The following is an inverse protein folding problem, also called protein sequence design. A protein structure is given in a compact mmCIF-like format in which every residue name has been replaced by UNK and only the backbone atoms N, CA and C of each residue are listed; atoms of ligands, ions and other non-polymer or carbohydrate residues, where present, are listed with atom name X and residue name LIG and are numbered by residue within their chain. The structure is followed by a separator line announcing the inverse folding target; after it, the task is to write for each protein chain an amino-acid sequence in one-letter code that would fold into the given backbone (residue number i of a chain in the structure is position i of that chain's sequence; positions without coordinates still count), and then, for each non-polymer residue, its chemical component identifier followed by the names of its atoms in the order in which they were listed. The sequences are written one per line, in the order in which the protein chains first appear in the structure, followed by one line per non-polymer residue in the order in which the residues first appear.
data_IF_382331482819
#
_entry.id   IF_382331482819
#
_cell.length_a   1.000
_cell.length_b   1.000
_cell.length_c   1.000
_cell.angle_alpha   90.00
_cell.angle_beta   90.00
_cell.angle_gamma   90.00
#
_symmetry.space_group_name_H-M   'P 1'
#
loop_
_entity.id
_entity.type
_entity.pdbx_description
1 polymer ?
#
# COMPACT_ATOMS: atom_id res chain seq x y z
N UNK A 1 12.55 -47.55 -6.70
CA UNK A 1 12.61 -46.01 -7.86
C UNK A 1 11.35 -45.52 -7.19
N UNK A 2 11.29 -44.64 -6.17
CA UNK A 2 10.33 -43.54 -5.58
C UNK A 2 10.30 -42.57 -6.15
N UNK A 3 9.03 -42.45 -6.95
CA UNK A 3 8.44 -41.41 -7.50
C UNK A 3 8.51 -40.08 -6.36
N UNK A 4 9.09 -39.01 -6.72
CA UNK A 4 9.35 -37.78 -5.56
C UNK A 4 7.88 -37.31 -6.02
N UNK A 5 6.88 -37.27 -5.71
CA UNK A 5 5.61 -36.10 -5.67
C UNK A 5 5.80 -35.13 -5.39
N UNK A 6 6.66 -33.80 -6.47
CA UNK A 6 6.67 -32.50 -6.50
C UNK A 6 5.02 -31.83 -5.93
N UNK A 7 5.12 -31.96 -4.85
CA UNK A 7 3.92 -30.89 -4.32
C UNK A 7 4.95 -29.16 -4.22
N UNK A 8 4.18 -28.65 -5.18
CA UNK A 8 4.85 -26.78 -5.16
C UNK A 8 4.92 -26.50 -3.52
N UNK A 9 6.72 -25.84 -3.58
CA UNK A 9 6.85 -25.78 -2.31
C UNK A 9 6.21 -24.62 -1.65
N UNK A 10 5.86 -23.67 -2.90
CA UNK A 10 4.99 -22.63 -2.84
C UNK A 10 4.25 -21.99 -1.82
N UNK A 11 3.83 -22.94 -1.13
CA UNK A 11 2.79 -23.30 -0.35
C UNK A 11 3.49 -22.69 1.39
N UNK A 12 4.70 -23.44 1.41
CA UNK A 12 5.01 -23.70 2.61
C UNK A 12 5.67 -22.24 3.64
N UNK A 13 6.58 -21.48 2.14
CA UNK A 13 7.08 -20.10 2.20
C UNK A 13 5.91 -19.38 2.79
N UNK A 14 4.92 -19.26 1.67
CA UNK A 14 3.89 -18.30 2.02
C UNK A 14 3.57 -18.68 3.42
N UNK A 15 2.92 -19.66 3.84
CA UNK A 15 2.69 -19.71 5.27
C UNK A 15 3.70 -19.57 6.03
N UNK A 16 5.17 -19.81 6.31
CA UNK A 16 5.95 -19.15 7.29
C UNK A 16 6.02 -17.85 7.27
N UNK A 17 5.53 -16.88 6.12
CA UNK A 17 6.21 -15.75 5.93
C UNK A 17 4.94 -14.75 6.61
N UNK A 18 3.75 -15.21 6.38
CA UNK A 18 1.90 -14.97 6.45
C UNK A 18 2.32 -15.13 8.29
N UNK A 19 2.66 -16.33 8.81
CA UNK A 19 2.85 -16.27 10.14
C UNK A 19 4.02 -15.25 10.56
N UNK A 20 4.65 -15.23 10.58
CA UNK A 20 6.21 -14.48 10.78
C UNK A 20 4.97 -12.95 10.97
N UNK A 21 4.90 -12.54 9.71
CA UNK A 21 4.26 -11.61 9.50
C UNK A 21 2.96 -10.85 10.68
N UNK A 22 2.36 -11.84 10.35
CA UNK A 22 0.97 -12.05 11.01
C UNK A 22 1.57 -12.36 12.70
N UNK A 23 2.51 -12.83 13.23
CA UNK A 23 2.93 -12.25 15.03
C UNK A 23 3.03 -11.29 15.17
N UNK A 24 3.99 -10.55 14.39
CA UNK A 24 4.29 -8.89 14.41
C UNK A 24 2.98 -8.39 14.30
N UNK A 25 2.10 -8.18 13.54
CA UNK A 25 0.76 -8.04 13.65
C UNK A 25 0.28 -8.21 14.79
N UNK A 26 -0.13 -9.71 15.21
CA UNK A 26 -0.62 -9.91 16.86
C UNK A 26 -0.35 -9.62 18.12
N UNK A 27 1.08 -9.33 17.95
CA UNK A 27 1.95 -8.52 19.26
C UNK A 27 1.41 -7.19 19.41
N UNK A 28 0.55 -6.69 18.03
CA UNK A 28 0.07 -4.82 18.48
C UNK A 28 -1.09 -5.14 19.68
N UNK A 29 -1.55 -6.17 20.05
CA UNK A 29 -3.01 -5.85 20.33
C UNK A 29 -2.32 -6.30 22.18
N UNK A 30 -0.94 -6.69 22.19
CA UNK A 30 -0.97 -6.79 23.67
C UNK A 30 0.17 -5.09 24.28
N UNK A 31 0.60 -4.73 23.13
CA UNK A 31 0.78 -3.07 23.57
C UNK A 31 0.38 -1.96 24.17
N UNK A 32 0.54 -1.52 25.30
CA UNK A 32 -0.19 -0.30 25.51
C UNK A 32 -0.41 0.52 24.77
N UNK A 33 -2.07 0.88 24.61
CA UNK A 33 -1.86 2.35 24.15
C UNK A 33 -1.79 3.72 25.14
N UNK A 34 -1.63 3.56 25.91
CA UNK A 34 -0.89 4.66 26.72
C UNK A 34 0.59 5.05 26.42
N UNK A 35 0.53 6.40 26.20
CA UNK A 35 2.13 6.60 25.92
C UNK A 35 3.13 6.66 26.93
N UNK A 36 3.02 6.00 27.92
CA UNK A 36 3.57 5.46 29.81
C UNK A 36 4.99 5.15 28.84
N UNK A 37 5.20 4.24 27.79
CA UNK A 37 6.55 4.03 28.03
C UNK A 37 7.56 4.75 26.81
N UNK A 38 8.36 6.00 27.21
CA UNK A 38 9.24 6.64 26.88
C UNK A 38 10.77 5.63 27.42
N UNK A 39 11.18 4.91 26.66
CA UNK A 39 11.96 4.08 26.69
C UNK A 39 13.64 4.58 26.51
N UNK A 40 13.86 5.81 25.85
CA UNK A 40 14.92 6.91 25.77
C UNK A 40 14.68 8.51 25.04
N UNK A 41 14.78 9.33 25.61
CA UNK A 41 14.56 10.21 25.41
C UNK A 41 16.06 11.02 25.09
N UNK A 42 16.28 11.32 23.69
CA UNK A 42 17.66 12.43 23.14
C UNK A 42 16.92 13.88 23.58
N UNK A 43 17.65 14.26 23.67
CA UNK A 43 17.34 16.00 23.77
C UNK A 43 17.82 16.32 22.74
N UNK A 44 17.69 16.50 21.34
CA UNK A 44 18.03 17.05 20.43
C UNK A 44 16.52 17.81 19.79
N UNK A 45 16.35 19.13 19.55
CA UNK A 45 15.31 19.15 18.70
C UNK A 45 13.84 18.47 19.03
N UNK A 46 13.04 19.21 19.15
CA UNK A 46 11.61 18.83 19.92
C UNK A 46 10.79 17.51 18.98
N UNK A 47 11.44 15.95 19.87
CA UNK A 47 10.06 15.61 19.36
C UNK A 47 10.28 14.68 18.21
N UNK A 48 11.31 14.73 17.31
CA UNK A 48 11.95 13.96 16.09
C UNK A 48 11.64 12.11 16.35
N UNK A 49 12.20 11.85 17.81
CA UNK A 49 12.93 10.45 17.63
C UNK A 49 12.43 9.90 19.06
N UNK A 50 11.62 10.15 19.79
CA UNK A 50 10.78 9.08 20.50
C UNK A 50 10.70 7.86 20.45
N UNK A 51 11.33 7.17 20.81
CA UNK A 51 11.13 5.79 20.26
C UNK A 51 10.19 4.96 21.40
N UNK A 52 8.74 4.68 21.40
CA UNK A 52 7.40 4.16 21.56
C UNK A 52 7.73 3.27 21.70
N UNK A 53 7.14 2.08 22.20
CA UNK A 53 7.02 0.75 21.97
C UNK A 53 6.28 0.76 20.78
N UNK A 54 5.14 0.95 20.39
CA UNK A 54 4.60 0.88 19.23
C UNK A 54 5.30 1.46 18.24
N UNK A 55 6.12 2.23 18.41
CA UNK A 55 7.10 2.86 16.93
C UNK A 55 8.17 1.62 16.59
N UNK A 56 8.43 0.46 17.85
CA UNK A 56 10.11 -0.13 17.84
C UNK A 56 8.71 -1.51 17.26
N UNK A 57 7.70 -1.80 17.43
CA UNK A 57 6.70 -2.99 16.37
C UNK A 57 6.64 -2.19 15.08
N UNK A 58 6.14 -1.51 15.04
CA UNK A 58 6.77 -0.94 13.05
C UNK A 58 7.77 -1.30 12.49
N UNK A 59 8.83 -0.54 13.18
CA UNK A 59 10.07 -0.89 12.64
C UNK A 59 10.39 -2.82 12.57
N UNK A 60 10.39 -3.14 13.21
CA UNK A 60 10.24 -4.86 13.45
C UNK A 60 9.22 -5.49 12.34
N UNK A 61 8.29 -4.90 12.27
CA UNK A 61 7.36 -5.60 11.10
C UNK A 61 7.80 -4.87 10.11
N UNK A 62 8.15 -3.52 9.64
CA UNK A 62 8.96 -3.21 8.43
C UNK A 62 10.05 -4.43 8.17
N UNK A 63 10.92 -4.88 9.02
CA UNK A 63 12.35 -5.75 8.63
C UNK A 63 11.89 -6.86 8.52
N UNK A 64 10.83 -7.40 9.29
CA UNK A 64 10.69 -8.35 9.18
C UNK A 64 9.70 -8.84 7.71
N UNK A 65 8.78 -7.74 7.38
CA UNK A 65 8.17 -7.33 6.24
C UNK A 65 8.93 -7.85 5.01
N UNK A 66 10.10 -6.90 5.06
CA UNK A 66 10.79 -6.87 3.77
C UNK A 66 11.51 -8.07 3.65
N UNK A 67 12.46 -8.50 4.86
CA UNK A 67 12.84 -10.31 4.77
C UNK A 67 12.26 -11.40 4.19
N UNK A 68 11.20 -11.36 4.77
CA UNK A 68 9.89 -12.36 4.67
C UNK A 68 9.47 -12.46 2.98
N UNK A 69 9.27 -11.30 2.25
CA UNK A 69 9.03 -10.73 0.97
C UNK A 69 9.89 -11.17 0.21
N UNK A 70 11.38 -10.60 0.47
CA UNK A 70 12.42 -10.79 -0.06
C UNK A 70 12.41 -12.17 -0.14
N UNK A 71 12.76 -13.05 0.73
CA UNK A 71 13.19 -14.24 1.28
C UNK A 71 12.10 -15.25 0.28
N UNK A 72 10.59 -15.12 0.05
CA UNK A 72 9.72 -15.34 -0.77
C UNK A 72 9.87 -15.34 -2.30
N UNK A 73 10.35 -14.21 -2.26
CA UNK A 73 10.18 -13.42 -3.93
C UNK A 73 11.39 -14.09 -4.64
N UNK A 74 12.95 -14.50 -3.69
CA UNK A 74 13.64 -15.07 -4.15
C UNK A 74 13.66 -16.49 -4.06
N UNK A 75 13.05 -17.57 -3.49
CA UNK A 75 12.88 -18.49 -3.69
C UNK A 75 12.33 -19.38 -4.56
N UNK A 76 11.32 -18.30 -5.50
CA UNK A 76 10.17 -18.81 -6.23
C UNK A 76 10.84 -18.37 -7.73
N UNK A 77 12.06 -16.78 -7.43
CA UNK A 77 13.00 -17.10 -8.47
C UNK A 77 14.05 -17.91 -9.08
N UNK A 78 14.36 -18.69 -7.81
CA UNK A 78 15.69 -19.69 -8.36
C UNK A 78 15.36 -20.61 -9.48
N UNK A 79 14.21 -20.76 -9.64
CA UNK A 79 13.38 -21.43 -11.02
C UNK A 79 13.56 -20.96 -12.01
N UNK A 80 14.03 -19.41 -11.98
CA UNK A 80 13.92 -18.82 -13.58
C UNK A 80 15.67 -18.22 -12.83
N UNK A 81 16.53 -19.00 -13.75
CA UNK A 81 18.24 -19.13 -13.69
C UNK A 81 18.57 -18.30 -14.51
N UNK A 82 18.27 -16.94 -14.89
CA UNK A 82 18.86 -16.23 -16.17
C UNK A 82 18.48 -14.89 -16.15
N UNK A 83 17.48 -14.44 -15.41
CA UNK A 83 16.99 -12.26 -16.05
C UNK A 83 16.49 -12.01 -14.60
N UNK A 84 16.67 -11.99 -13.64
CA UNK A 84 16.47 -11.12 -12.58
C UNK A 84 17.37 -11.15 -11.75
N UNK A 85 17.90 -9.49 -11.64
CA UNK A 85 18.71 -8.75 -11.22
C UNK A 85 18.08 -8.64 -9.80
N UNK A 86 18.93 -8.30 -9.03
CA UNK A 86 18.31 -8.04 -7.50
C UNK A 86 17.49 -6.19 -7.45
N UNK A 87 18.06 -5.80 -8.61
CA UNK A 87 17.47 -4.62 -8.98
C UNK A 87 16.00 -4.72 -9.38
N UNK A 88 15.66 -5.96 -9.96
CA UNK A 88 14.78 -5.78 -10.39
C UNK A 88 13.45 -6.45 -9.83
N UNK A 89 13.92 -7.11 -8.79
CA UNK A 89 13.03 -7.17 -7.63
C UNK A 89 12.50 -6.16 -6.46
N UNK A 90 13.08 -5.58 -6.48
CA UNK A 90 13.17 -4.05 -5.27
C UNK A 90 11.79 -3.33 -5.64
N UNK A 91 11.36 -3.10 -6.47
CA UNK A 91 10.16 -2.70 -7.15
C UNK A 91 8.56 -3.23 -6.09
N UNK A 92 8.87 -4.48 -6.79
CA UNK A 92 7.78 -5.56 -6.25
C UNK A 92 7.97 -5.93 -4.55
N UNK A 93 8.79 -5.10 -3.71
CA UNK A 93 8.84 -5.50 -2.38
C UNK A 93 8.24 -4.52 -2.00
N UNK A 94 8.25 -3.38 -2.19
CA UNK A 94 7.68 -2.08 -2.52
C UNK A 94 6.17 -2.13 -0.99
N UNK A 95 5.05 -3.35 -2.16
CA UNK A 95 3.67 -3.29 -2.26
C UNK A 95 3.27 -4.62 -0.58
N UNK A 96 3.88 -5.07 -0.57
CA UNK A 96 4.09 -6.42 0.22
C UNK A 96 4.49 -5.33 1.58
N UNK A 97 5.36 -4.65 2.02
CA UNK A 97 6.25 -4.03 2.88
C UNK A 97 5.07 -2.26 2.96
N UNK A 98 4.74 -2.38 2.30
CA UNK A 98 3.99 -0.89 2.54
C UNK A 98 2.65 -1.60 3.81
N UNK A 99 1.84 -2.30 2.95
CA UNK A 99 0.45 -3.41 3.48
C UNK A 99 0.95 -3.61 4.95
N UNK A 100 2.15 -4.45 4.83
CA UNK A 100 1.89 -4.76 6.71
C UNK A 100 2.11 -3.37 7.83
N UNK A 101 3.18 -2.70 7.04
CA UNK A 101 3.37 -1.45 8.11
C UNK A 101 1.61 -1.00 8.00
N UNK A 102 1.20 -0.41 7.27
CA UNK A 102 0.21 -0.12 7.24
C UNK A 102 -0.80 -0.50 8.33
N UNK A 103 -1.18 -1.94 8.43
CA UNK A 103 -1.63 -2.57 9.07
C UNK A 103 -1.53 -2.91 10.71
N UNK A 104 -0.02 -2.98 10.31
CA UNK A 104 0.61 -2.70 12.35
C UNK A 104 0.25 -1.47 12.50
N UNK A 105 0.33 -0.31 11.92
CA UNK A 105 0.12 0.63 12.16
C UNK A 105 -1.70 0.82 12.89
N UNK A 106 -2.29 0.49 11.88
CA UNK A 106 -3.82 0.43 11.59
C UNK A 106 -4.69 -0.30 13.43
N UNK A 107 -3.87 -1.49 13.27
CA UNK A 107 -4.23 -2.61 14.08
C UNK A 107 -3.50 -1.73 15.69
N UNK A 108 -2.61 -0.83 16.05
CA UNK A 108 -1.82 -0.56 17.00
C UNK A 108 -2.82 0.42 17.45
N UNK A 109 -3.64 1.27 16.75
CA UNK A 109 -4.53 2.78 17.06
C UNK A 109 -5.57 1.85 17.62
N UNK A 110 -6.51 0.91 17.02
CA UNK A 110 -7.61 0.69 17.23
C UNK A 110 -8.09 -0.15 18.73
N UNK A 111 -9.08 0.19 19.13
CA UNK A 111 -9.38 -0.11 20.55
C UNK A 111 -8.96 -1.40 21.17
N UNK A 112 -8.51 -2.23 21.86
CA UNK A 112 -9.02 -3.73 22.12
C UNK A 112 -10.13 -4.36 22.64
N UNK A 113 -10.90 -4.73 21.07
CA UNK A 113 -12.27 -5.08 20.91
C UNK A 113 -12.17 -6.81 20.28
N UNK A 114 -13.42 -7.06 20.32
CA UNK A 114 -13.55 -8.60 19.70
C UNK A 114 -13.34 -8.31 18.14
N UNK A 115 -13.97 -6.30 17.01
CA UNK A 115 -13.86 -6.39 15.76
C UNK A 115 -12.46 -6.14 15.81
N UNK A 116 -11.32 -5.89 16.57
CA UNK A 116 -10.16 -6.09 16.24
C UNK A 116 -9.50 -7.22 15.43
N UNK A 117 -9.88 -8.44 15.95
CA UNK A 117 -9.59 -9.49 15.65
C UNK A 117 -10.15 -10.09 14.11
N UNK A 118 -11.48 -9.26 13.19
CA UNK A 118 -11.58 -9.25 12.16
C UNK A 118 -10.91 -8.53 11.11
N UNK A 119 -10.66 -7.69 11.88
CA UNK A 119 -9.45 -6.16 10.93
C UNK A 119 -7.87 -7.23 10.87
N UNK A 120 -7.53 -7.93 11.71
CA UNK A 120 -6.35 -8.86 12.03
C UNK A 120 -6.85 -10.17 10.88
N UNK A 121 -7.49 -10.77 10.69
CA UNK A 121 -7.72 -11.64 10.35
C UNK A 121 -7.97 -11.25 8.59
N UNK A 122 -8.49 -10.17 8.61
CA UNK A 122 -9.04 -9.33 7.05
C UNK A 122 -7.44 -9.11 6.60
N UNK A 123 -6.89 -8.68 7.23
CA UNK A 123 -5.43 -8.17 7.46
C UNK A 123 -4.67 -8.94 6.82
N UNK A 124 -4.21 -10.10 7.13
CA UNK A 124 -3.61 -11.02 6.96
C UNK A 124 -4.30 -11.85 5.74
N UNK A 125 -5.69 -11.87 5.26
CA UNK A 125 -6.02 -12.74 4.22
C UNK A 125 -5.50 -11.83 3.37
N UNK A 126 -5.65 -10.13 3.38
CA UNK A 126 -5.05 -9.14 2.20
C UNK A 126 -3.37 -9.14 1.74
N UNK A 127 -2.87 -9.45 2.70
CA UNK A 127 -1.53 -9.51 2.59
C UNK A 127 -0.99 -10.46 1.99
N UNK A 128 -1.34 -11.89 2.22
CA UNK A 128 -1.66 -13.17 1.50
C UNK A 128 -1.66 -12.57 -0.03
N UNK A 129 -3.05 -12.57 -0.36
CA UNK A 129 -3.26 -12.10 -1.81
C UNK A 129 -2.23 -10.98 -2.20
N UNK A 130 -1.89 -9.89 -1.73
CA UNK A 130 -0.92 -9.19 -2.29
C UNK A 130 0.73 -9.76 -2.32
N UNK A 131 1.05 -10.49 -1.61
CA UNK A 131 2.38 -11.69 -2.22
C UNK A 131 2.09 -12.25 -3.20
N UNK A 132 0.97 -13.32 -3.19
CA UNK A 132 0.44 -14.14 -4.15
C UNK A 132 0.32 -13.45 -5.52
N UNK A 133 0.02 -12.34 -5.47
CA UNK A 133 -0.03 -11.25 -6.85
C UNK A 133 1.06 -10.74 -7.02
N UNK A 134 2.36 -10.43 -6.62
CA UNK A 134 3.07 -10.38 -6.64
C UNK A 134 4.24 -11.03 -7.14
N UNK A 135 4.06 -12.45 -7.14
CA UNK A 135 4.56 -13.47 -6.93
C UNK A 135 4.41 -13.71 -8.69
N UNK A 136 2.61 -13.92 -9.11
CA UNK A 136 2.53 -14.20 -9.94
C UNK A 136 2.73 -12.99 -11.29
N UNK A 137 3.04 -11.81 -11.21
CA UNK A 137 3.57 -10.39 -12.05
C UNK A 137 5.23 -11.10 -12.15
N UNK A 138 5.61 -11.10 -11.03
CA UNK A 138 7.10 -11.74 -11.45
C UNK A 138 7.60 -13.00 -12.10
N UNK A 139 6.67 -14.24 -11.73
CA UNK A 139 6.26 -15.43 -12.53
C UNK A 139 6.39 -15.19 -14.58
N UNK A 140 5.08 -14.62 -14.29
CA UNK A 140 4.69 -14.43 -15.87
C UNK A 140 4.61 -13.27 -16.68
N UNK A 141 6.31 -12.38 -16.41
CA UNK A 141 5.92 -11.10 -16.94
C UNK A 141 5.56 -11.03 -18.61
N UNK A 142 6.11 -12.62 -18.97
CA UNK A 142 5.64 -12.59 -20.58
C UNK A 142 4.26 -12.51 -21.23
N UNK A 143 3.00 -13.48 -20.43
CA UNK A 143 1.89 -13.44 -20.47
C UNK A 143 1.01 -12.80 -19.07
N UNK A 144 0.89 -11.55 -19.89
CA UNK A 144 -0.10 -10.94 -19.15
C UNK A 144 -1.26 -11.40 -19.10
N UNK A 145 -1.49 -12.10 -17.67
CA UNK A 145 -2.99 -12.99 -17.39
C UNK A 145 -3.86 -11.47 -16.96
N UNK A 146 -5.24 -11.21 -17.13
CA UNK A 146 -6.20 -10.45 -16.69
C UNK A 146 -6.34 -10.24 -15.10
N UNK A 147 -6.10 -11.67 -14.88
CA UNK A 147 -6.58 -11.97 -13.30
C UNK A 147 -5.82 -11.30 -12.26
N UNK A 148 -4.59 -11.38 -12.38
CA UNK A 148 -3.39 -10.58 -11.28
C UNK A 148 -3.90 -9.37 -11.57
N UNK A 149 -3.44 -8.87 -12.64
CA UNK A 149 -3.57 -7.46 -12.81
C UNK A 149 -4.90 -6.62 -12.31
N UNK A 150 -5.70 -6.71 -12.45
CA UNK A 150 -7.20 -6.39 -11.68
C UNK A 150 -6.90 -6.36 -10.27
N UNK A 151 -6.25 -7.80 -9.59
CA UNK A 151 -6.22 -7.83 -8.03
C UNK A 151 -5.31 -6.92 -7.50
N UNK A 152 -4.29 -6.70 -8.86
CA UNK A 152 -3.59 -5.90 -8.29
C UNK A 152 -3.33 -3.92 -7.55
N UNK A 153 -4.04 -3.71 -8.93
CA UNK A 153 -5.02 -2.46 -9.14
C UNK A 153 -5.64 -2.08 -7.68
N UNK A 154 -6.57 -2.96 -7.28
CA UNK A 154 -7.80 -2.79 -6.80
C UNK A 154 -6.85 -2.79 -4.99
N UNK A 155 -5.97 -3.35 -4.75
CA UNK A 155 -5.30 -3.67 -3.54
C UNK A 155 -4.59 -2.22 -3.44
N UNK A 156 -3.72 -2.02 -4.53
CA UNK A 156 -3.00 -0.51 -4.37
C UNK A 156 -4.04 0.49 -4.43
N UNK A 157 -5.44 0.51 -4.50
CA UNK A 157 -6.32 1.68 -4.39
C UNK A 157 -6.50 2.00 -3.22
N UNK A 158 -6.83 0.19 -2.52
CA UNK A 158 -7.30 0.13 -1.50
C UNK A 158 -6.34 0.15 -0.45
N UNK A 159 -4.79 0.20 -0.28
CA UNK A 159 -3.80 0.24 0.53
C UNK A 159 -3.27 1.78 0.33
N UNK A 160 -3.74 2.27 -0.92
CA UNK A 160 -3.78 3.81 -0.90
C UNK A 160 -4.81 4.68 0.12
N UNK A 161 -5.80 4.24 0.15
CA UNK A 161 -7.22 4.65 0.70
C UNK A 161 -6.91 4.61 2.29
N UNK A 162 -5.86 3.37 2.38
CA UNK A 162 -6.16 3.18 4.52
C UNK A 162 -4.60 4.18 4.62
N UNK A 163 -4.19 4.07 4.01
CA UNK A 163 -2.49 4.49 4.12
C UNK A 163 -3.15 6.37 4.24
N UNK A 164 -3.86 6.44 3.81
CA UNK A 164 -4.63 8.32 3.77
C UNK A 164 -5.55 8.06 4.75
N UNK A 165 -5.90 7.67 5.08
CA UNK A 165 -7.03 7.52 6.58
C UNK A 165 -5.99 7.03 7.84
N UNK A 166 -5.14 6.47 7.38
CA UNK A 166 -4.21 6.34 8.53
C UNK A 166 -3.40 7.37 9.03
N UNK A 167 -2.99 8.00 7.84
CA UNK A 167 -1.49 9.61 8.02
C UNK A 167 -2.33 9.98 8.18
N UNK A 168 -3.97 10.63 7.98
CA UNK A 168 -4.52 11.65 8.39
C UNK A 168 -5.00 11.81 10.47
N UNK A 169 -5.31 10.42 10.85
CA UNK A 169 -5.46 10.07 12.56
C UNK A 169 -4.17 10.53 12.88
N UNK A 170 -3.38 9.61 12.40
CA UNK A 170 -1.41 10.41 13.22
C UNK A 170 -1.90 11.81 13.48
N UNK A 171 -2.05 12.72 12.41
CA UNK A 171 -1.80 14.31 12.31
C UNK A 171 -0.75 14.91 12.37
N UNK A 172 0.23 14.18 11.64
CA UNK A 172 1.57 14.26 11.59
C UNK A 172 1.58 16.14 10.80
N UNK A 173 2.56 16.79 10.93
CA UNK A 173 3.19 18.14 10.42
C UNK A 173 2.85 17.59 8.88
N UNK A 174 2.79 19.21 8.53
CA UNK A 174 2.56 18.96 6.43
C UNK A 174 3.93 18.57 5.98
N UNK A 175 5.24 19.32 6.49
CA UNK A 175 6.31 18.54 6.30
C UNK A 175 7.00 17.39 5.90
N UNK A 176 6.04 15.80 7.04
CA UNK A 176 6.04 14.78 6.90
C UNK A 176 4.98 14.13 6.44
N UNK A 177 3.84 14.97 6.25
CA UNK A 177 2.48 14.29 5.34
C UNK A 177 2.89 14.30 3.69
N UNK A 178 3.16 15.70 3.65
CA UNK A 178 3.37 15.89 2.22
C UNK A 178 4.41 14.83 1.28
N UNK A 179 5.54 14.56 1.94
CA UNK A 179 6.64 13.83 1.02
C UNK A 179 5.73 12.40 0.64
N UNK A 180 5.36 11.84 1.77
CA UNK A 180 4.55 10.65 2.14
C UNK A 180 3.32 10.92 1.40
N UNK A 181 2.68 11.33 1.07
CA UNK A 181 1.51 11.14 -0.24
C UNK A 181 2.20 11.20 -0.73
N UNK A 182 3.19 11.84 -1.32
CA UNK A 182 3.59 12.26 -2.37
C UNK A 182 4.24 10.85 -2.90
N UNK A 183 5.10 10.28 -2.21
CA UNK A 183 5.65 8.74 -2.89
C UNK A 183 4.63 7.84 -2.83
N UNK A 184 3.19 7.94 -1.88
CA UNK A 184 2.45 6.55 -2.12
C UNK A 184 1.97 6.66 -3.31
N UNK A 185 1.31 8.32 -4.22
CA UNK A 185 0.85 8.53 -4.58
C UNK A 185 1.54 8.04 -6.44
N UNK A 186 3.12 8.84 -6.22
CA UNK A 186 4.00 8.40 -6.98
C UNK A 186 3.81 7.09 -7.03
N UNK A 187 3.94 6.26 -6.14
CA UNK A 187 4.21 4.60 -6.36
C UNK A 187 2.43 3.80 -6.45
N UNK A 188 1.67 4.09 -6.90
CA UNK A 188 0.51 3.47 -7.01
C UNK A 188 0.27 4.17 -8.64
N UNK A 189 0.58 5.09 -8.40
CA UNK A 189 0.32 5.80 -10.21
C UNK A 189 1.24 5.05 -11.43
N UNK A 190 2.58 4.77 -10.50
CA UNK A 190 3.64 4.14 -11.46
C UNK A 190 2.78 2.09 -11.93
N UNK A 191 2.55 1.88 -10.75
CA UNK A 191 2.08 0.69 -10.89
C UNK A 191 0.97 0.56 -11.77
N UNK A 192 -0.10 1.34 -11.48
CA UNK A 192 -1.52 0.99 -12.19
C UNK A 192 -1.34 1.25 -13.64
N UNK A 193 -0.66 2.56 -14.23
CA UNK A 193 0.02 3.09 -15.42
C UNK A 193 0.88 1.67 -15.85
N UNK A 194 1.76 0.99 -15.45
CA UNK A 194 2.48 0.01 -15.85
C UNK A 194 1.38 -0.70 -15.95
N UNK A 195 0.64 -1.13 -15.22
CA UNK A 195 -0.42 -2.60 -15.59
C UNK A 195 -1.29 -2.52 -16.70
N UNK A 196 -1.63 -1.39 -16.92
CA UNK A 196 -2.93 -1.27 -17.92
C UNK A 196 -2.65 -0.07 -18.98
N UNK A 197 -1.25 0.05 -19.32
CA UNK A 197 -0.47 0.86 -20.66
C UNK A 197 0.39 -0.32 -21.00
N UNK A 198 -0.07 -0.76 -22.49
CA UNK A 198 0.69 -1.47 -23.09
C UNK A 198 2.17 -0.10 -23.57
N UNK A 199 2.53 0.52 -23.73
CA UNK A 199 3.82 1.10 -24.10
C UNK A 199 4.61 1.77 -22.90
N UNK A 200 5.70 1.89 -23.36
CA UNK A 200 6.71 2.61 -21.83
C UNK A 200 6.14 3.59 -21.05
N UNK A 201 6.10 3.48 -20.10
CA UNK A 201 5.33 4.06 -18.68
C UNK A 201 6.55 5.03 -18.60
N UNK A 202 5.75 7.08 -18.55
CA UNK A 202 6.49 8.27 -18.74
C UNK A 202 6.87 8.37 -17.49
N UNK A 203 7.74 8.41 -17.23
CA UNK A 203 7.83 9.09 -15.48
C UNK A 203 7.48 10.25 -15.31
N UNK A 204 7.62 11.31 -16.56
CA UNK A 204 6.63 12.56 -16.56
C UNK A 204 5.44 12.63 -15.70
N UNK A 205 4.97 12.11 -16.71
CA UNK A 205 3.13 11.80 -16.54
C UNK A 205 3.16 11.25 -14.58
N UNK A 206 3.97 10.38 -14.12
CA UNK A 206 3.65 9.93 -12.78
C UNK A 206 4.36 10.89 -11.92
N UNK A 207 5.26 11.43 -12.19
CA UNK A 207 5.76 12.90 -11.35
C UNK A 207 4.67 14.13 -11.16
N UNK A 208 3.58 14.37 -12.60
CA UNK A 208 2.61 15.03 -12.81
C UNK A 208 1.62 15.16 -11.65
N UNK A 209 1.44 13.39 -12.11
CA UNK A 209 0.01 12.96 -10.71
C UNK A 209 0.63 13.06 -9.48
N UNK A 210 1.83 12.86 -9.05
CA UNK A 210 2.50 12.54 -7.79
C UNK A 210 2.26 14.64 -6.86
N UNK A 211 2.90 15.10 -7.89
CA UNK A 211 2.81 16.45 -7.23
C UNK A 211 1.72 17.34 -7.50
N UNK A 212 0.82 16.82 -8.18
CA UNK A 212 -0.51 17.35 -8.06
C UNK A 212 -1.90 16.80 -7.11
N UNK A 213 -1.69 15.62 -6.62
CA UNK A 213 -2.28 15.30 -5.97
C UNK A 213 -1.63 15.48 -4.56
N UNK A 214 -0.13 15.71 -4.24
CA UNK A 214 0.22 16.36 -3.01
C UNK A 214 0.19 17.47 -2.99
N UNK A 215 -0.21 18.58 -4.06
CA UNK A 215 -0.51 19.52 -3.82
C UNK A 215 -1.97 19.60 -3.04
N UNK A 216 -2.72 19.35 -3.79
CA UNK A 216 -4.36 18.94 -3.72
C UNK A 216 -4.31 18.39 -1.86
N UNK A 217 -3.31 17.76 -1.64
CA UNK A 217 -3.45 17.01 -0.07
C UNK A 217 -2.73 18.36 1.13
N UNK A 218 -2.24 19.11 0.30
CA UNK A 218 -1.25 20.00 1.24
C UNK A 218 -3.01 20.85 1.71
N UNK A 219 -3.85 21.53 0.76
CA UNK A 219 -4.86 22.45 0.24
C UNK A 219 -6.19 21.64 1.41
N UNK A 220 -5.90 20.29 1.41
CA UNK A 220 -6.96 19.58 2.05
C UNK A 220 -6.61 19.16 3.94
N UNK A 221 -4.86 19.58 4.19
CA UNK A 221 -4.46 19.49 5.34
C UNK A 221 -4.68 21.02 6.02
N UNK A 222 -5.18 21.84 5.47
CA UNK A 222 -5.68 22.79 6.35
C UNK A 222 -7.01 23.20 6.47
N UNK A 223 -8.10 22.39 5.57
CA UNK A 223 -9.02 21.81 5.97
C UNK A 223 -9.73 21.39 7.01
N UNK A 224 -10.83 21.45 8.08
CA UNK A 224 -10.69 20.38 8.64
C UNK A 224 -11.78 19.37 8.57
N UNK A 225 -11.60 18.32 7.55
CA UNK A 225 -12.18 17.46 7.16
C UNK A 225 -11.64 16.58 7.93
N UNK A 226 -12.45 15.44 8.01
CA UNK A 226 -12.04 14.06 8.99
C UNK A 226 -10.54 13.30 7.96
N UNK A 227 -10.75 11.69 8.75
CA UNK A 227 -9.67 11.36 7.88
C UNK A 227 -10.14 10.16 6.97
N UNK A 228 -11.32 9.95 6.86
CA UNK A 228 -11.95 9.47 6.29
C UNK A 228 -12.26 9.99 5.11
N UNK A 229 -12.79 10.83 5.02
CA UNK A 229 -13.12 12.37 3.84
C UNK A 229 -12.11 12.94 2.96
N UNK A 230 -11.02 13.14 4.19
CA UNK A 230 -9.07 13.01 3.27
C UNK A 230 -9.12 11.82 2.82
N UNK A 231 -8.91 10.69 2.94
CA UNK A 231 -8.65 9.41 2.16
C UNK A 231 -9.66 9.12 1.04
N UNK A 232 -10.70 9.76 0.99
CA UNK A 232 -12.06 9.17 -0.10
C UNK A 232 -11.55 10.22 -1.45
N UNK A 233 -11.35 11.71 -0.48
CA UNK A 233 -11.40 12.92 -1.85
C UNK A 233 -10.03 12.54 -2.93
N UNK A 234 -8.58 12.42 -2.09
CA UNK A 234 -7.49 11.91 -2.41
C UNK A 234 -7.38 10.87 -3.19
N UNK A 235 -8.08 9.92 -3.09
CA UNK A 235 -8.23 8.53 -3.41
C UNK A 235 -9.14 8.13 -5.04
N UNK A 236 -10.05 9.02 -4.99
CA UNK A 236 -10.40 9.55 -5.68
C UNK A 236 -10.23 10.00 -7.17
N UNK A 237 -9.28 11.16 -6.65
CA UNK A 237 -8.50 12.04 -7.35
C UNK A 237 -7.66 11.36 -8.10
N UNK A 238 -7.06 10.58 -6.92
CA UNK A 238 -5.71 9.55 -8.05
C UNK A 238 -6.51 8.64 -9.04
N UNK A 239 -7.28 8.32 -8.85
CA UNK A 239 -8.08 7.19 -9.47
C UNK A 239 -8.56 7.77 -10.76
N UNK A 240 -9.13 9.21 -11.03
CA UNK A 240 -9.08 10.21 -11.84
C UNK A 240 -8.14 10.17 -12.63
N UNK A 241 -6.96 11.11 -12.12
CA UNK A 241 -5.95 11.36 -13.31
C UNK A 241 -5.11 10.30 -13.62
N UNK A 242 -5.20 9.09 -12.34
CA UNK A 242 -4.82 8.21 -13.40
C UNK A 242 -4.97 7.54 -14.57
N UNK A 243 -6.52 6.99 -14.57
CA UNK A 243 -7.75 7.03 -15.56
C UNK A 243 -7.35 8.04 -16.59
N UNK A 244 -7.80 9.07 -16.78
CA UNK A 244 -6.83 9.79 -17.67
C UNK A 244 -5.99 9.92 -18.00
N UNK A 245 -4.91 9.66 -17.47
CA UNK A 245 -3.32 9.67 -18.02
C UNK A 245 -3.19 8.27 -18.76
N UNK A 246 -4.05 6.90 -18.70
CA UNK A 246 -3.92 5.83 -19.28
C UNK A 246 -5.11 6.13 -20.17
N UNK A 247 -5.69 6.86 -20.71
CA UNK A 247 -6.83 7.23 -21.77
C UNK A 247 -5.97 7.93 -22.65
N UNK A 248 -5.26 9.12 -22.55
CA UNK A 248 -3.93 9.75 -22.89
C UNK A 248 -3.23 9.51 -23.83
N UNK A 249 -2.66 8.35 -23.07
CA UNK A 249 -1.36 7.38 -23.33
C UNK A 249 -1.95 6.23 -24.67
N UNK A 250 -3.14 5.83 -24.50
CA UNK A 250 -3.99 5.15 -25.19
C UNK A 250 -4.57 5.89 -26.58
N UNK A 251 -4.30 7.03 -27.29
CA UNK A 251 -4.63 7.50 -27.64
C UNK A 251 -6.24 8.09 -27.93
N UNK A 252 -6.79 7.62 -27.23
CA UNK A 252 -8.50 7.51 -26.48
C UNK A 252 -9.32 9.32 -26.29
N UNK A 253 -8.85 9.92 -27.18
CA UNK A 253 -9.27 11.80 -27.19
C UNK A 253 -10.78 11.63 -27.31
N UNK A 254 -11.57 12.64 -26.26
CA UNK A 254 -12.74 13.03 -26.67
C UNK A 254 -13.65 12.78 -25.03
N UNK A 255 -14.65 13.01 -24.93
CA UNK A 255 -16.14 13.02 -23.73
C UNK A 255 -15.84 11.45 -23.04
N UNK A 256 -15.62 10.60 -23.88
CA UNK A 256 -15.66 8.47 -23.54
C UNK A 256 -14.35 9.10 -22.67
N UNK A 257 -13.35 9.32 -23.23
CA UNK A 257 -11.69 9.15 -21.98
C UNK A 257 -12.16 9.78 -20.79
N UNK A 258 -12.79 10.88 -21.13
CA UNK A 258 -12.98 11.79 -19.60
C UNK A 258 -14.12 11.18 -18.70
N UNK A 259 -15.07 10.31 -19.27
CA UNK A 259 -16.44 9.93 -18.76
C UNK A 259 -15.73 8.91 -17.39
N UNK A 260 -15.42 8.14 -17.36
CA UNK A 260 -14.43 7.06 -16.66
C UNK A 260 -14.34 7.81 -15.12
N UNK A 261 -13.39 8.68 -15.43
CA UNK A 261 -12.39 9.31 -14.48
C UNK A 261 -13.86 10.44 -13.58
N UNK A 262 -14.55 11.22 -14.20
CA UNK A 262 -15.07 12.44 -13.89
C UNK A 262 -16.33 11.44 -13.26
N UNK A 263 -17.15 10.29 -13.50
CA UNK A 263 -18.01 9.44 -12.87
C UNK A 263 -17.25 9.34 -11.15
N UNK A 264 -15.95 8.59 -11.63
CA UNK A 264 -15.75 8.23 -10.39
C UNK A 264 -15.42 9.46 -9.33
N UNK A 265 -14.67 10.28 -9.70
CA UNK A 265 -14.29 11.58 -9.18
C UNK A 265 -16.05 12.26 -8.30
N UNK A 266 -16.63 11.97 -9.25
CA UNK A 266 -18.48 12.05 -8.57
C UNK A 266 -18.73 11.63 -7.71
N UNK A 267 -18.56 10.39 -7.57
CA UNK A 267 -18.90 8.61 -6.99
C UNK A 267 -18.22 9.38 -5.54
N UNK A 268 -16.79 9.71 -5.62
CA UNK A 268 -16.02 10.01 -4.32
C UNK A 268 -16.75 10.98 -3.65
N UNK A 269 -16.78 12.19 -4.21
CA UNK A 269 -17.35 13.66 -3.89
C UNK A 269 -18.91 13.60 -2.91
N UNK A 270 -19.77 12.61 -3.99
CA UNK A 270 -20.98 12.13 -3.03
C UNK A 270 -20.86 11.70 -1.95
N UNK A 271 -20.16 10.52 -1.77
CA UNK A 271 -19.33 9.64 -0.56
C UNK A 271 -19.06 10.51 0.17
N UNK A 272 -18.18 10.91 0.21
CA UNK A 272 -17.56 11.98 0.98
C UNK A 272 -18.40 13.29 1.39
N UNK A 273 -19.51 14.02 0.57
CA UNK A 273 -20.98 14.34 0.88
C UNK A 273 -21.89 13.83 2.43
N UNK A 274 -22.08 12.70 1.89
CA UNK A 274 -22.76 11.51 2.64
C UNK A 274 -22.16 11.55 3.95
N UNK A 275 -20.67 11.23 4.22
CA UNK A 275 -20.29 11.38 5.20
C UNK A 275 -20.01 12.52 6.26
N UNK A 276 -20.62 13.79 5.79
CA UNK A 276 -20.73 14.99 6.34
C UNK A 276 -22.05 15.28 7.37
N UNK A 277 -23.23 14.02 6.74
CA UNK A 277 -24.46 13.64 7.51
C UNK A 277 -24.53 12.72 9.01
N UNK A 278 -23.14 12.24 9.10
CA UNK A 278 -22.83 11.06 9.88
C UNK A 278 -22.15 11.70 10.75
#
# INVERSE_FOLDING_TARGET
MIEKNEQPTINSELNIVLAFIGLCLGFTYFLPNESVNRIIGFVIGENLLDITVNRLILVVTLIVSAAGASWYLTTSAENIHDRVKLKGILPHLVIPVFTSVTLAYTLSQMVRSPWWWVVFLLGIVLLAVVLVSEQAELTRSDQRMPIPTISLITVSIGLYLLGLIVLRTIGPRLYVLFPLVLFATAFVAYRFIKLRSHQKTRWETIGLIAVAVGQVSAALYYLFINALQFGLLLTGLLYALVTLAVALENNRTGAAAAAEPLTMLLISLVLTGLTLFF
#
